data_IF_937897045896
#
_entry.id   IF_937897045896
#
_cell.length_a   1.000
_cell.length_b   1.000
_cell.length_c   1.000
_cell.angle_alpha   90.00
_cell.angle_beta   90.00
_cell.angle_gamma   90.00
#
_symmetry.space_group_name_H-M   'P 1'
#
loop_
_entity.id
_entity.type
_entity.pdbx_description
1 polymer ?
#
# COMPACT_ATOMS: atom_id res chain seq x y z
N UNK A 1 13.32 -16.58 -11.78
CA UNK A 1 11.56 -16.46 -11.75
C UNK A 1 10.79 -17.10 -10.82
N UNK A 2 10.97 -18.61 -10.33
CA UNK A 2 10.49 -19.56 -9.70
C UNK A 2 10.68 -18.90 -8.01
N UNK A 3 11.61 -18.49 -7.49
CA UNK A 3 11.54 -18.80 -6.03
C UNK A 3 10.59 -17.14 -5.31
N UNK A 4 10.69 -16.61 -5.91
CA UNK A 4 9.52 -15.77 -5.52
C UNK A 4 8.23 -16.23 -5.84
N UNK A 5 8.19 -16.33 -6.85
CA UNK A 5 6.86 -17.07 -7.38
C UNK A 5 6.43 -18.44 -6.41
N UNK A 6 7.26 -19.26 -6.04
CA UNK A 6 6.96 -20.57 -5.22
C UNK A 6 6.96 -20.23 -3.65
N UNK A 7 7.58 -18.80 -3.55
CA UNK A 7 7.05 -18.18 -2.17
C UNK A 7 5.71 -17.85 -2.18
N UNK A 8 5.04 -16.85 -2.95
CA UNK A 8 4.11 -16.21 -3.05
C UNK A 8 2.75 -16.93 -2.62
N UNK A 9 3.06 -18.19 -3.82
CA UNK A 9 2.06 -19.13 -3.39
C UNK A 9 2.00 -20.17 -2.48
N UNK A 10 3.04 -20.48 -1.61
CA UNK A 10 2.91 -21.12 -0.54
C UNK A 10 2.59 -20.56 0.39
N UNK A 11 2.46 -19.36 0.45
CA UNK A 11 1.98 -18.17 1.96
C UNK A 11 0.75 -17.11 2.04
N UNK A 12 -0.41 -17.19 0.72
CA UNK A 12 -1.17 -16.18 0.53
C UNK A 12 -1.71 -15.68 1.77
N UNK A 13 -0.96 -15.62 2.89
CA UNK A 13 -1.79 -14.70 4.18
C UNK A 13 -0.25 -13.97 4.78
N UNK A 14 0.73 -14.69 4.41
CA UNK A 14 2.17 -13.50 4.09
C UNK A 14 2.15 -12.46 3.29
N UNK A 15 1.49 -12.81 2.00
CA UNK A 15 1.46 -11.65 1.20
C UNK A 15 0.39 -10.44 1.46
N UNK A 16 -0.91 -10.93 1.94
CA UNK A 16 -1.86 -10.24 2.49
C UNK A 16 -1.26 -8.87 3.38
N UNK A 17 -0.33 -10.02 4.82
CA UNK A 17 0.40 -9.28 5.86
C UNK A 17 1.32 -8.23 5.53
N UNK A 18 2.58 -8.72 4.84
CA UNK A 18 3.02 -7.55 4.02
C UNK A 18 2.29 -6.35 3.61
N UNK A 19 1.75 -6.12 2.38
CA UNK A 19 0.68 -5.50 2.06
C UNK A 19 0.01 -4.52 3.43
N UNK A 20 -0.64 -5.28 4.56
CA UNK A 20 -1.12 -4.50 5.13
C UNK A 20 0.00 -3.69 6.17
N UNK A 21 1.05 -4.39 6.05
CA UNK A 21 2.45 -3.72 6.77
C UNK A 21 2.66 -2.13 5.94
N UNK A 22 3.02 -2.10 5.26
CA UNK A 22 3.63 -1.55 3.96
C UNK A 22 2.70 -0.22 4.12
N UNK A 23 1.64 -0.45 3.96
CA UNK A 23 0.19 0.42 3.99
C UNK A 23 0.25 0.54 6.05
N UNK A 24 0.53 0.46 6.27
CA UNK A 24 0.28 1.28 7.94
C UNK A 24 1.78 1.89 8.18
N UNK A 25 2.58 1.71 7.49
CA UNK A 25 3.88 2.22 7.65
C UNK A 25 3.97 3.85 6.93
N UNK A 26 3.39 3.73 6.10
CA UNK A 26 2.84 4.79 5.11
C UNK A 26 1.85 5.47 5.71
N UNK A 27 1.09 4.98 6.46
CA UNK A 27 0.01 6.14 7.27
C UNK A 27 0.75 6.70 8.41
N UNK A 28 1.80 5.75 8.84
CA UNK A 28 2.57 6.16 10.42
C UNK A 28 3.04 7.48 9.84
N UNK A 29 4.20 7.14 8.45
CA UNK A 29 5.08 8.58 8.08
C UNK A 29 3.77 9.67 7.93
N UNK A 30 3.09 9.85 6.92
CA UNK A 30 2.12 10.92 7.06
C UNK A 30 1.53 11.61 8.16
N UNK A 31 0.93 10.88 9.36
CA UNK A 31 0.70 10.78 10.43
C UNK A 31 1.92 11.82 10.92
N UNK A 32 3.17 11.84 11.15
CA UNK A 32 4.17 12.13 11.51
C UNK A 32 4.35 13.25 11.27
N UNK A 33 4.47 13.49 9.37
CA UNK A 33 4.58 14.28 8.48
C UNK A 33 3.25 15.65 9.54
N UNK A 34 2.37 15.21 9.98
CA UNK A 34 1.30 16.12 9.76
C UNK A 34 1.28 16.65 11.46
N UNK A 35 2.47 16.49 12.10
CA UNK A 35 2.46 17.21 13.19
C UNK A 35 3.33 18.03 12.91
N UNK A 36 4.09 17.64 12.23
CA UNK A 36 5.13 19.68 11.59
C UNK A 36 4.40 20.56 10.68
N UNK A 37 3.53 19.79 9.74
CA UNK A 37 3.03 20.59 8.92
C UNK A 37 1.37 19.94 9.06
N UNK A 38 0.63 20.92 8.95
CA UNK A 38 -0.89 20.38 9.50
C UNK A 38 -1.27 20.08 7.61
N UNK A 39 -1.02 21.33 6.50
CA UNK A 39 -1.64 21.15 5.61
C UNK A 39 -1.13 19.80 4.66
N UNK A 40 -0.59 18.58 5.05
CA UNK A 40 -0.53 17.65 4.76
C UNK A 40 -1.36 16.60 4.16
N UNK A 41 -2.19 16.71 5.43
CA UNK A 41 -3.75 15.81 5.77
C UNK A 41 -4.58 16.28 4.54
N UNK A 42 -4.55 17.89 4.31
CA UNK A 42 -5.66 18.27 3.65
C UNK A 42 -7.08 19.07 4.60
N UNK A 43 -7.70 19.30 3.95
CA UNK A 43 -9.10 19.14 4.83
C UNK A 43 -10.50 18.25 4.78
N UNK A 44 -10.97 17.78 6.02
CA UNK A 44 -12.26 17.63 5.54
C UNK A 44 -12.23 15.64 5.65
N UNK A 45 -12.85 15.39 5.16
CA UNK A 45 -12.83 13.48 4.95
C UNK A 45 -11.09 13.14 4.52
N UNK A 46 -10.38 13.66 3.90
CA UNK A 46 -9.04 13.64 3.35
C UNK A 46 -8.18 13.41 4.22
N UNK A 47 -8.57 13.82 5.78
CA UNK A 47 -7.54 13.58 6.92
C UNK A 47 -7.32 12.24 7.46
N UNK A 48 -8.43 11.56 7.23
CA UNK A 48 -8.92 9.81 7.68
C UNK A 48 -7.84 9.21 6.98
N UNK A 49 -6.76 9.11 8.04
CA UNK A 49 -5.54 7.72 7.68
C UNK A 49 -6.47 6.41 8.13
N UNK A 50 -6.69 6.26 7.13
CA UNK A 50 -7.73 4.51 7.23
C UNK A 50 -6.73 3.54 5.55
N UNK A 51 -7.02 2.05 5.83
CA UNK A 51 -6.69 1.32 4.77
C UNK A 51 -7.90 0.82 4.60
N UNK A 52 -8.23 0.70 3.27
CA UNK A 52 -9.69 0.08 2.80
C UNK A 52 -9.33 -0.77 1.92
N UNK A 53 -9.92 -2.25 2.24
CA UNK A 53 -9.75 -3.35 1.71
C UNK A 53 -10.99 -3.63 0.61
N UNK A 54 -11.08 -3.84 -0.31
CA UNK A 54 -12.18 -4.48 -1.34
C UNK A 54 -12.23 -5.56 -2.59
N UNK A 55 -13.16 -6.32 -1.86
CA UNK A 55 -13.20 -7.30 -2.87
C UNK A 55 -14.35 -7.30 -4.40
N UNK A 56 -13.78 -7.26 -5.08
CA UNK A 56 -14.61 -8.01 -6.21
C UNK A 56 -14.55 -9.00 -6.50
N UNK A 57 -15.37 -9.78 -6.36
CA UNK A 57 -15.65 -11.37 -6.84
C UNK A 57 -15.55 -11.52 -8.24
N UNK A 58 -16.38 -11.17 -8.96
CA UNK A 58 -16.56 -11.02 -10.34
C UNK A 58 -15.31 -11.04 -10.88
N UNK A 59 -14.80 -9.45 -11.09
CA UNK A 59 -13.53 -9.86 -11.79
C UNK A 59 -12.32 -10.10 -10.89
N UNK A 60 -12.35 -10.89 -9.85
CA UNK A 60 -11.11 -11.63 -9.28
C UNK A 60 -10.26 -10.64 -8.60
N UNK A 61 -10.77 -9.93 -8.29
CA UNK A 61 -9.71 -8.27 -7.63
C UNK A 61 -9.90 -8.10 -6.32
N UNK A 62 -8.78 -7.99 -6.01
CA UNK A 62 -8.42 -7.54 -4.33
C UNK A 62 -7.92 -6.18 -3.99
N UNK A 63 -8.84 -5.12 -4.33
CA UNK A 63 -8.28 -3.45 -3.70
C UNK A 63 -7.78 -3.15 -2.56
N UNK A 64 -6.64 -3.05 -2.50
CA UNK A 64 -5.82 -2.59 -0.83
C UNK A 64 -5.56 -1.04 -1.19
N UNK A 65 -6.09 -0.06 -0.73
CA UNK A 65 -5.90 1.30 -1.01
C UNK A 65 -5.89 2.20 0.33
N UNK A 66 -4.35 2.70 0.49
CA UNK A 66 -4.13 3.30 1.72
C UNK A 66 -4.49 4.79 1.69
N UNK A 67 -3.88 5.62 2.26
CA UNK A 67 -4.03 6.82 2.21
C UNK A 67 -2.64 7.61 3.28
N UNK A 68 -1.63 6.79 3.00
CA UNK A 68 0.02 6.73 3.76
C UNK A 68 0.82 8.11 2.78
N UNK A 69 1.73 7.98 3.27
CA UNK A 69 2.24 9.16 2.11
C UNK A 69 2.95 8.86 0.30
N UNK A 70 2.41 7.55 0.04
CA UNK A 70 2.25 7.65 -1.48
C UNK A 70 3.83 6.98 -1.82
N UNK A 71 4.20 6.57 -2.90
CA UNK A 71 5.29 6.13 -3.01
C UNK A 71 6.03 7.58 -4.54
N UNK A 72 7.25 7.83 -4.25
CA UNK A 72 7.88 8.34 -5.33
C UNK A 72 8.40 7.61 -6.26
N UNK A 73 8.05 8.99 -7.81
CA UNK A 73 8.02 8.13 -9.10
C UNK A 73 9.15 7.12 -9.42
N UNK A 74 10.48 7.23 -8.87
CA UNK A 74 11.18 6.25 -9.14
C UNK A 74 11.28 5.21 -8.74
N UNK A 75 10.49 5.03 -7.04
CA UNK A 75 9.81 3.37 -6.99
C UNK A 75 8.63 2.70 -7.61
N UNK A 76 8.15 3.00 -8.53
CA UNK A 76 7.34 2.70 -9.71
C UNK A 76 8.34 1.88 -10.46
N UNK A 77 9.74 2.35 -10.93
CA UNK A 77 10.47 1.29 -11.65
C UNK A 77 10.74 0.19 -11.00
N UNK A 78 10.92 -0.04 -9.66
CA UNK A 78 11.07 -1.45 -9.18
C UNK A 78 9.31 -2.08 -8.74
N UNK A 79 8.52 -1.46 -8.70
CA UNK A 79 7.05 -1.83 -9.26
C UNK A 79 6.62 -2.35 -10.29
N UNK A 80 7.68 -2.20 -11.59
CA UNK A 80 7.61 -1.42 -12.94
C UNK A 80 8.60 -2.96 -13.59
N UNK A 81 9.58 -2.84 -13.10
CA UNK A 81 10.91 -3.76 -13.37
C UNK A 81 11.04 -5.20 -12.79
N UNK A 82 10.31 -5.93 -12.94
CA UNK A 82 10.09 -7.25 -13.10
C UNK A 82 9.68 -7.97 -14.45
N UNK A 83 9.45 -6.41 -15.47
CA UNK A 83 9.10 -7.29 -17.15
C UNK A 83 10.10 -6.75 -17.91
N UNK A 84 11.52 -7.66 -17.66
CA UNK A 84 12.05 -7.85 -18.62
C UNK A 84 12.81 -9.51 -18.10
#
# INVERSE_FOLDING_TARGET
MDILINSLYSNKDIFLTKLISNASDGLDKISSLALTDKEILGEGDNTKLEIQIKLDKEKKILSIRDRGVGMIKDLRTIAKSETL
#
